data_IF_827763131100
#
_entry.id   IF_827763131100
#
_cell.length_a   1.000
_cell.length_b   1.000
_cell.length_c   1.000
_cell.angle_alpha   90.00
_cell.angle_beta   90.00
_cell.angle_gamma   90.00
#
_symmetry.space_group_name_H-M   'P 1'
#
loop_
_entity.id
_entity.type
_entity.pdbx_description
1 polymer ?
#
# COMPACT_ATOMS: atom_id res chain seq x y z
N UNK A 1 66.02 19.43 -11.94
CA UNK A 1 64.69 20.00 -11.65
C UNK A 1 63.66 19.90 -12.66
N UNK A 2 63.88 19.63 -14.17
CA UNK A 2 62.71 19.32 -15.04
C UNK A 2 62.32 17.97 -14.59
N UNK A 3 62.68 17.10 -14.04
CA UNK A 3 62.04 15.73 -13.73
C UNK A 3 61.22 16.28 -13.05
N UNK A 4 61.31 16.64 -11.89
CA UNK A 4 60.08 16.96 -10.70
C UNK A 4 58.60 17.22 -11.10
N UNK A 5 59.01 17.79 -12.14
CA UNK A 5 57.44 18.66 -12.70
C UNK A 5 56.64 17.66 -13.24
N UNK A 6 57.09 17.17 -13.76
CA UNK A 6 56.84 15.59 -14.98
C UNK A 6 56.18 15.36 -13.95
N UNK A 7 56.97 14.63 -12.75
CA UNK A 7 56.09 13.83 -11.34
C UNK A 7 54.93 13.89 -11.20
N UNK A 8 54.94 15.27 -10.98
CA UNK A 8 53.42 15.99 -10.49
C UNK A 8 52.66 16.12 -11.24
N UNK A 9 52.48 16.48 -12.68
CA UNK A 9 51.52 16.39 -13.59
C UNK A 9 51.00 14.94 -13.85
N UNK A 10 51.99 13.84 -13.62
CA UNK A 10 51.28 12.70 -13.73
C UNK A 10 50.40 11.80 -12.28
N UNK A 11 50.66 12.70 -11.37
CA UNK A 11 49.77 12.26 -10.33
C UNK A 11 48.27 12.92 -10.70
N UNK A 12 48.69 13.93 -11.27
CA UNK A 12 46.87 14.72 -11.23
C UNK A 12 46.61 14.23 -12.26
N UNK A 13 46.91 13.07 -13.26
CA UNK A 13 45.88 12.60 -14.50
C UNK A 13 45.24 11.37 -13.90
N UNK A 14 45.96 10.78 -12.56
CA UNK A 14 45.70 9.83 -12.57
C UNK A 14 44.22 9.67 -11.16
N UNK A 15 44.66 11.08 -10.62
CA UNK A 15 43.08 11.28 -9.80
C UNK A 15 41.88 11.44 -10.09
N UNK A 16 41.95 12.01 -11.80
CA UNK A 16 41.26 12.46 -12.01
C UNK A 16 39.84 11.31 -12.86
N UNK A 17 40.62 9.84 -13.34
CA UNK A 17 40.12 8.65 -13.62
C UNK A 17 39.05 7.89 -12.97
N UNK A 18 39.49 8.22 -11.46
CA UNK A 18 38.84 7.33 -10.60
C UNK A 18 37.51 8.17 -10.27
N UNK A 19 37.40 9.45 -10.29
CA UNK A 19 36.05 10.19 -9.85
C UNK A 19 35.03 9.88 -10.35
N UNK A 20 35.55 9.67 -12.43
CA UNK A 20 34.22 9.31 -13.18
C UNK A 20 33.66 7.69 -12.90
N UNK A 21 34.47 7.22 -12.69
CA UNK A 21 34.16 5.38 -12.58
C UNK A 21 32.95 5.32 -11.18
N UNK A 22 33.12 6.08 -10.17
CA UNK A 22 32.12 6.17 -9.23
C UNK A 22 30.78 6.61 -9.81
N UNK A 23 30.31 7.67 -10.26
CA UNK A 23 29.52 8.20 -10.44
C UNK A 23 28.24 7.64 -11.64
N UNK A 24 28.76 6.56 -12.42
CA UNK A 24 28.35 5.71 -13.25
C UNK A 24 27.97 3.95 -12.05
N UNK A 25 28.02 3.95 -10.59
CA UNK A 25 27.61 2.43 -10.33
C UNK A 25 26.14 3.14 -9.72
N UNK A 26 25.09 3.19 -11.08
CA UNK A 26 23.95 2.74 -10.96
C UNK A 26 23.73 1.57 -9.59
N UNK A 27 23.27 1.59 -8.81
CA UNK A 27 22.86 0.92 -7.60
C UNK A 27 21.05 0.85 -8.30
N UNK A 28 21.12 -0.20 -9.27
CA UNK A 28 19.42 -0.28 -9.52
C UNK A 28 19.51 -1.22 -8.45
N UNK A 29 19.07 -0.46 -7.05
CA UNK A 29 18.43 -1.11 -6.57
C UNK A 29 17.15 -1.85 -7.46
N UNK A 30 17.00 -2.98 -7.64
CA UNK A 30 16.03 -4.04 -8.46
C UNK A 30 14.83 -3.24 -7.85
N UNK A 31 13.94 -2.68 -8.87
CA UNK A 31 12.73 -2.53 -8.56
C UNK A 31 11.99 -3.56 -7.83
N UNK A 32 12.50 -4.18 -7.00
CA UNK A 32 11.33 -4.97 -6.32
C UNK A 32 9.97 -3.67 -5.89
N UNK A 33 9.39 -3.72 -7.49
CA UNK A 33 7.79 -3.18 -7.41
C UNK A 33 7.61 -3.68 -5.81
N UNK A 34 7.24 -2.86 -5.04
CA UNK A 34 6.48 -3.01 -3.71
C UNK A 34 4.86 -3.09 -4.51
N UNK A 35 4.85 -4.06 -5.28
CA UNK A 35 3.56 -4.31 -5.77
C UNK A 35 2.14 -4.30 -4.96
N UNK A 36 1.92 -2.96 -4.19
CA UNK A 36 0.97 -3.11 -2.94
C UNK A 36 -0.45 -3.75 -3.88
N UNK A 37 -0.63 -4.73 -3.78
CA UNK A 37 -1.38 -5.81 -3.94
C UNK A 37 -2.60 -5.46 -2.86
N UNK A 38 -4.02 -4.88 -3.34
CA UNK A 38 -5.78 -4.51 -2.72
C UNK A 38 -5.88 -6.18 -2.84
N UNK A 39 -6.46 -6.89 -1.41
CA UNK A 39 -6.66 -8.42 -1.67
C UNK A 39 -7.94 -7.86 -2.28
N UNK A 40 -8.74 -9.28 -2.60
CA UNK A 40 -9.50 -9.30 -3.42
C UNK A 40 -10.80 -9.34 -2.07
N UNK A 41 -12.06 -8.68 -2.09
CA UNK A 41 -12.79 -8.89 -0.96
C UNK A 41 -14.11 -8.79 -1.46
N UNK A 42 -15.03 -9.25 -0.41
CA UNK A 42 -16.37 -9.16 -0.51
C UNK A 42 -17.36 -8.89 0.40
N UNK A 43 -18.28 -8.26 0.60
CA UNK A 43 -19.10 -7.85 1.85
C UNK A 43 -20.74 -9.03 1.86
N UNK A 44 -20.41 -9.47 3.01
CA UNK A 44 -21.82 -10.14 2.96
C UNK A 44 -22.43 -10.08 4.48
N UNK A 45 -24.18 -9.63 4.57
CA UNK A 45 -24.49 -9.82 3.36
C UNK A 45 -24.87 -8.49 2.76
N UNK A 46 -24.95 -8.27 2.29
CA UNK A 46 -24.90 -7.14 1.02
C UNK A 46 -25.97 -7.11 0.23
N UNK A 47 -27.58 -6.22 0.43
CA UNK A 47 -27.88 -5.22 1.55
C UNK A 47 -27.75 -5.80 3.14
N UNK A 48 -26.77 -5.16 3.62
CA UNK A 48 -27.13 -5.73 5.37
C UNK A 48 -28.87 -5.25 5.81
N UNK A 49 -29.07 -6.19 6.82
CA UNK A 49 -30.49 -6.53 7.18
C UNK A 49 -30.03 -6.42 8.68
N UNK A 50 -29.15 -6.72 9.05
CA UNK A 50 -28.50 -6.79 10.66
C UNK A 50 -27.75 -5.77 11.47
N UNK A 51 -27.33 -6.08 12.50
CA UNK A 51 -25.98 -5.42 13.32
C UNK A 51 -25.08 -5.54 12.88
N UNK A 52 -24.52 -6.51 11.76
CA UNK A 52 -23.31 -6.67 11.29
C UNK A 52 -23.33 -7.01 9.67
N UNK A 53 -21.79 -7.18 9.48
CA UNK A 53 -21.53 -7.26 7.74
C UNK A 53 -19.94 -8.32 8.24
N UNK A 54 -19.93 -8.73 7.40
CA UNK A 54 -18.31 -9.45 7.01
C UNK A 54 -18.64 -8.76 5.78
N UNK A 55 -16.68 -8.03 5.78
CA UNK A 55 -15.70 -7.77 4.85
C UNK A 55 -14.48 -9.29 4.55
N UNK A 56 -14.91 -10.01 3.84
CA UNK A 56 -13.99 -11.02 3.37
C UNK A 56 -13.03 -11.35 2.83
N UNK A 57 -11.72 -11.16 3.15
CA UNK A 57 -10.56 -11.16 2.08
C UNK A 57 -10.07 -12.34 1.53
N UNK A 58 -9.67 -12.34 0.04
CA UNK A 58 -9.18 -13.43 -0.31
C UNK A 58 -7.80 -13.01 -1.21
N UNK A 59 -6.75 -13.46 -0.13
CA UNK A 59 -5.45 -13.13 -0.42
C UNK A 59 -4.65 -14.25 -0.28
N UNK A 60 -3.77 -14.45 -1.49
CA UNK A 60 -2.96 -15.87 -1.58
C UNK A 60 -1.41 -15.35 -1.55
N UNK A 61 -0.93 -14.25 -1.29
CA UNK A 61 0.47 -14.01 -1.12
C UNK A 61 1.16 -14.95 0.01
N UNK A 62 2.21 -14.49 0.56
CA UNK A 62 2.53 -15.17 1.57
C UNK A 62 2.52 -13.57 2.30
N UNK A 63 2.99 -12.50 1.64
CA UNK A 63 3.37 -11.13 3.07
C UNK A 63 2.19 -10.61 2.51
N UNK A 64 1.63 -9.73 3.50
CA UNK A 64 0.46 -9.17 3.97
C UNK A 64 0.97 -7.87 3.77
N UNK A 65 0.03 -7.21 2.82
CA UNK A 65 0.48 -5.33 2.55
C UNK A 65 -0.32 -4.86 3.82
N UNK A 66 -0.03 -3.73 3.57
CA UNK A 66 -0.47 -2.89 5.18
C UNK A 66 -1.43 -1.90 3.97
N UNK A 67 -2.34 -2.71 4.60
CA UNK A 67 -3.92 -2.24 4.49
C UNK A 67 -5.37 -1.70 4.82
N UNK A 68 -6.02 -0.84 4.78
CA UNK A 68 -7.36 -0.18 5.42
C UNK A 68 -8.42 -0.55 4.63
N UNK A 69 -9.43 -0.52 5.51
CA UNK A 69 -10.76 -0.34 5.47
C UNK A 69 -10.92 0.99 5.50
N UNK A 70 -11.52 1.73 4.41
CA UNK A 70 -12.52 2.66 4.52
C UNK A 70 -14.19 3.17 3.92
N UNK A 71 -14.68 3.47 4.93
CA UNK A 71 -16.11 3.70 4.14
C UNK A 71 -16.66 5.06 4.53
N UNK A 72 -16.51 5.57 3.22
CA UNK A 72 -17.50 6.63 2.88
C UNK A 72 -18.86 6.70 2.35
N UNK A 73 -19.38 7.93 2.67
CA UNK A 73 -20.88 8.17 1.77
C UNK A 73 -21.07 8.45 0.32
N UNK A 74 -22.03 8.79 0.03
CA UNK A 74 -22.45 8.60 -1.62
C UNK A 74 -21.77 10.16 -1.52
N UNK A 75 -21.65 10.85 -0.38
CA UNK A 75 -20.67 12.40 -0.74
C UNK A 75 -19.25 12.46 -0.80
N UNK A 76 -18.18 10.83 -0.45
CA UNK A 76 -17.10 11.16 0.10
C UNK A 76 -17.01 11.39 1.04
N UNK A 77 -17.77 11.57 2.21
CA UNK A 77 -17.33 11.77 3.34
C UNK A 77 -17.13 10.69 3.74
N UNK A 78 -15.93 10.44 4.41
CA UNK A 78 -14.94 9.24 5.20
C UNK A 78 -16.10 9.22 6.40
N UNK A 79 -16.71 8.06 7.03
CA UNK A 79 -17.33 7.67 8.20
C UNK A 79 -17.31 6.46 8.72
N UNK A 80 -16.08 5.94 8.43
CA UNK A 80 -15.41 4.89 9.15
C UNK A 80 -13.90 4.34 8.86
N UNK A 81 -12.62 4.07 9.18
CA UNK A 81 -11.82 3.58 8.82
C UNK A 81 -11.48 2.75 9.77
N UNK A 82 -10.41 1.47 9.63
CA UNK A 82 -10.16 0.43 9.77
C UNK A 82 -8.45 -0.11 9.24
N UNK A 83 -7.47 -0.10 10.37
CA UNK A 83 -6.41 -0.82 9.68
C UNK A 83 -6.34 -2.27 9.96
N UNK A 84 -6.03 -2.76 8.26
CA UNK A 84 -6.10 -3.85 8.51
C UNK A 84 -4.97 -4.93 9.04
N UNK A 85 -4.93 -6.21 10.18
CA UNK A 85 -3.85 -6.77 10.71
C UNK A 85 -3.87 -7.92 9.92
N UNK A 86 -2.16 -8.22 10.03
CA UNK A 86 -2.13 -9.94 9.72
C UNK A 86 -3.26 -11.17 10.07
N UNK A 87 -3.68 -10.83 11.20
CA UNK A 87 -4.52 -12.00 12.01
C UNK A 87 -5.93 -11.62 11.13
N UNK A 88 -6.05 -10.43 10.69
CA UNK A 88 -7.02 -10.61 9.57
C UNK A 88 -7.63 -11.13 8.32
N UNK A 89 -6.32 -10.99 7.62
CA UNK A 89 -5.67 -11.89 6.75
C UNK A 89 -5.61 -13.10 6.71
N UNK A 90 -4.96 -13.70 7.96
CA UNK A 90 -5.31 -15.56 8.42
C UNK A 90 -6.54 -15.74 8.64
N UNK A 91 -7.38 -14.97 9.35
CA UNK A 91 -8.98 -15.25 9.28
C UNK A 91 -9.69 -15.31 7.75
N UNK A 92 -9.44 -14.28 7.31
CA UNK A 92 -10.10 -14.34 5.95
C UNK A 92 -11.27 -13.62 6.17
N UNK A 93 -11.87 -12.54 7.15
CA UNK A 93 -12.87 -12.14 7.00
C UNK A 93 -12.96 -11.18 8.40
N UNK A 94 -13.22 -10.06 8.69
CA UNK A 94 -13.45 -8.73 9.50
C UNK A 94 -15.05 -8.70 9.71
N UNK A 95 -15.17 -8.81 10.85
CA UNK A 95 -16.83 -8.94 11.77
C UNK A 95 -16.80 -7.16 11.53
N UNK A 96 -17.98 -6.42 10.99
CA UNK A 96 -17.92 -5.21 11.71
C UNK A 96 -19.47 -4.70 11.98
N UNK A 97 -19.11 -4.32 12.65
CA UNK A 97 -20.43 -3.75 13.55
C UNK A 97 -20.97 -2.60 12.89
N UNK A 98 -22.47 -2.68 12.32
CA UNK A 98 -22.94 -1.63 11.71
C UNK A 98 -23.31 -0.04 12.49
N UNK A 99 -23.43 -0.37 13.95
CA UNK A 99 -23.42 0.55 15.24
C UNK A 99 -21.96 1.55 15.82
N UNK A 100 -20.89 0.14 15.68
CA UNK A 100 -19.86 0.75 15.71
C UNK A 100 -18.93 1.67 14.46
N UNK A 101 -19.44 1.03 13.50
CA UNK A 101 -19.40 1.92 12.04
C UNK A 101 -20.04 3.33 11.73
N UNK A 102 -20.85 4.00 12.85
CA UNK A 102 -22.24 4.67 13.08
C UNK A 102 -22.49 4.82 11.28
N UNK A 103 -23.12 3.44 10.70
CA UNK A 103 -23.75 3.75 9.64
C UNK A 103 -25.18 3.32 9.64
N UNK A 104 -25.53 4.24 9.33
CA UNK A 104 -27.13 4.79 9.21
C UNK A 104 -27.66 3.69 7.99
N UNK A 105 -28.84 3.81 7.89
CA UNK A 105 -29.68 3.17 6.57
C UNK A 105 -29.16 4.15 5.13
N UNK A 106 -28.61 3.53 4.26
CA UNK A 106 -28.46 4.32 3.23
C UNK A 106 -27.31 3.38 2.46
N UNK A 107 -27.09 4.30 1.69
CA UNK A 107 -25.53 3.67 1.04
C UNK A 107 -24.34 4.09 0.91
N UNK A 108 -23.18 3.48 0.67
CA UNK A 108 -22.22 3.55 0.93
C UNK A 108 -21.30 2.85 0.23
N UNK A 109 -20.28 3.29 -0.06
CA UNK A 109 -18.91 2.77 -1.02
C UNK A 109 -17.72 2.31 0.58
N UNK A 110 -17.34 1.02 0.34
CA UNK A 110 -16.34 0.59 1.58
C UNK A 110 -15.14 0.34 0.51
N UNK A 111 -13.99 0.52 0.54
CA UNK A 111 -12.69 0.52 -0.11
C UNK A 111 -12.03 0.13 0.78
N UNK A 112 -11.07 -0.80 0.01
CA UNK A 112 -9.53 -1.18 0.41
C UNK A 112 -8.71 -0.89 -0.01
N UNK A 113 -7.72 0.35 0.91
CA UNK A 113 -6.63 1.01 0.44
C UNK A 113 -4.88 0.10 0.70
N UNK A 114 -4.69 0.14 -0.40
CA UNK A 114 -3.27 -0.20 -0.21
C UNK A 114 -2.14 -0.05 -1.10
N UNK A 115 -1.32 1.15 -0.03
CA UNK A 115 -0.82 1.90 -0.50
C UNK A 115 -1.56 3.19 -1.78
N UNK A 116 -1.05 3.53 -2.64
CA UNK A 116 -1.83 4.04 -4.00
C UNK A 116 -2.97 3.41 -4.65
N UNK A 117 -3.22 1.91 -4.34
CA UNK A 117 -3.81 0.86 -4.69
C UNK A 117 -5.26 1.15 -3.87
N UNK A 118 -6.38 0.98 -4.82
CA UNK A 118 -7.64 1.20 -4.15
C UNK A 118 -8.72 0.10 -4.43
N UNK A 119 -9.53 -0.52 -4.43
CA UNK A 119 -10.58 -1.54 -4.47
C UNK A 119 -11.85 -1.22 -4.04
N UNK A 120 -12.69 -0.79 -4.39
CA UNK A 120 -14.21 -0.20 -4.54
C UNK A 120 -15.25 -0.92 -4.41
N UNK A 121 -16.15 -1.39 -3.04
CA UNK A 121 -17.60 -1.73 -3.53
C UNK A 121 -18.41 -1.06 -3.14
N UNK A 122 -19.97 -1.33 -3.40
CA UNK A 122 -20.96 -0.28 -3.10
C UNK A 122 -21.37 -1.38 -1.69
N UNK A 123 -21.91 -0.62 -0.57
CA UNK A 123 -22.21 -1.16 0.51
C UNK A 123 -24.02 -0.85 1.15
N UNK A 124 -24.79 -1.07 1.21
CA UNK A 124 -26.32 -1.11 1.11
C UNK A 124 -26.97 -1.42 2.39
N UNK A 125 -26.88 -0.40 3.36
CA UNK A 125 -27.69 -0.58 4.70
C UNK A 125 -28.69 -0.65 4.53
N UNK A 126 -29.89 -1.43 4.99
CA UNK A 126 -31.52 -1.18 5.50
C UNK A 126 -31.97 -1.46 6.66
#
# INVERSE_FOLDING_TARGET
MILRLKSILFVFICFASTAIVNANTIYTFGDDEITTRVPNFSITPNPVNGSYFNVNLSFSDSEFPDAGIIISDVLGKVVYTYGLKQSDFMEGKIKVSVMDANLDKGVYFLQIKSGENTKTLKLAIR
#
